data_IF_529781562266
#
_entry.id   IF_529781562266
#
_cell.length_a   1.000
_cell.length_b   1.000
_cell.length_c   1.000
_cell.angle_alpha   90.00
_cell.angle_beta   90.00
_cell.angle_gamma   90.00
#
_symmetry.space_group_name_H-M   'P 1'
#
loop_
_entity.id
_entity.type
_entity.pdbx_description
1 polymer ?
#
# COMPACT_ATOMS: atom_id res chain seq x y z
N UNK A 1 -10.91 -9.02 9.78
CA UNK A 1 -10.27 -7.92 10.37
C UNK A 1 -9.42 -7.46 9.50
N UNK A 2 -8.29 -8.16 8.94
CA UNK A 2 -7.48 -7.54 7.92
C UNK A 2 -7.86 -6.57 6.83
N UNK A 3 -9.45 -7.05 6.15
CA UNK A 3 -10.13 -6.11 5.20
C UNK A 3 -10.42 -5.17 5.72
N UNK A 4 -10.99 -5.12 7.04
CA UNK A 4 -11.19 -3.37 7.76
C UNK A 4 -10.28 -2.47 7.78
N UNK A 5 -9.02 -3.29 8.51
CA UNK A 5 -7.88 -2.61 8.61
C UNK A 5 -7.31 -1.87 7.21
N UNK A 6 -7.29 -2.71 5.80
CA UNK A 6 -7.10 -2.04 4.38
C UNK A 6 -8.03 -1.23 4.25
N UNK A 7 -8.99 -1.41 3.93
CA UNK A 7 -10.13 -0.64 3.77
C UNK A 7 -10.16 1.08 4.69
N UNK A 8 -9.98 0.37 6.18
CA UNK A 8 -9.48 1.98 6.66
C UNK A 8 -8.68 2.62 6.43
N UNK A 9 -7.32 2.30 6.67
CA UNK A 9 -6.16 2.85 5.84
C UNK A 9 -6.58 3.92 4.26
N UNK A 10 -7.18 2.79 3.02
CA UNK A 10 -7.41 3.34 1.92
C UNK A 10 -8.33 4.68 1.95
N UNK A 11 -9.59 4.21 3.36
CA UNK A 11 -10.68 5.63 3.21
C UNK A 11 -9.30 7.03 3.46
N UNK A 12 -8.59 6.62 4.99
CA UNK A 12 -8.22 7.86 5.72
C UNK A 12 -7.03 8.38 4.74
N UNK A 13 -6.50 7.78 4.05
CA UNK A 13 -5.37 8.47 2.87
C UNK A 13 -6.08 9.15 2.01
N UNK A 14 -7.42 8.22 1.08
CA UNK A 14 -7.92 9.26 0.52
C UNK A 14 -8.48 10.95 0.91
N UNK A 15 -9.36 10.86 2.23
CA UNK A 15 -9.83 11.37 2.89
C UNK A 15 -8.61 13.08 3.05
N UNK A 16 -7.69 12.21 3.50
CA UNK A 16 -6.54 13.18 3.72
C UNK A 16 -5.91 14.20 2.12
N UNK A 17 -5.71 12.99 1.37
CA UNK A 17 -5.73 13.58 -0.64
C UNK A 17 -6.00 14.33 -0.57
N UNK A 18 -8.05 14.27 -0.74
CA UNK A 18 -8.77 15.29 -1.25
C UNK A 18 -8.87 16.57 -0.55
N UNK A 19 -8.75 16.24 1.06
CA UNK A 19 -8.85 17.48 2.06
C UNK A 19 -7.85 18.25 2.03
N UNK A 20 -6.42 17.73 1.47
CA UNK A 20 -5.16 18.51 0.84
C UNK A 20 -5.72 19.29 0.02
N UNK A 21 -6.20 18.74 -1.01
CA UNK A 21 -5.85 19.34 -2.24
C UNK A 21 -7.15 20.36 -2.24
N UNK A 22 -8.56 19.79 -1.55
CA UNK A 22 -9.45 21.10 -1.54
C UNK A 22 -9.03 22.55 -0.77
N UNK A 23 -8.97 22.07 0.23
CA UNK A 23 -8.57 23.23 1.35
C UNK A 23 -7.15 24.14 0.74
N UNK A 24 -6.35 23.69 -0.22
CA UNK A 24 -5.18 23.64 -0.73
C UNK A 24 -3.86 24.48 0.62
N UNK A 25 -3.89 23.39 1.28
CA UNK A 25 -3.50 23.21 2.67
C UNK A 25 -2.16 22.24 2.42
N UNK A 26 -0.65 22.98 2.30
CA UNK A 26 0.21 22.27 1.91
C UNK A 26 0.67 21.28 2.96
N UNK A 27 0.53 21.16 3.98
CA UNK A 27 0.76 20.63 5.36
C UNK A 27 0.31 18.69 5.40
N UNK A 28 -1.15 18.92 4.61
CA UNK A 28 -1.95 18.04 4.73
C UNK A 28 -1.49 17.01 2.87
N UNK A 29 -1.01 17.96 2.32
CA UNK A 29 -0.73 17.64 0.77
C UNK A 29 0.59 16.82 1.04
N UNK A 30 1.44 17.06 1.98
CA UNK A 30 3.11 16.69 2.46
C UNK A 30 2.54 15.30 3.64
N UNK A 31 1.64 15.03 4.34
CA UNK A 31 1.11 13.96 4.75
C UNK A 31 0.78 13.30 3.91
N UNK A 32 -0.07 13.41 2.83
CA UNK A 32 -0.34 12.62 2.03
C UNK A 32 0.50 12.14 1.31
N UNK A 33 1.59 12.79 1.00
CA UNK A 33 3.23 11.90 -0.08
C UNK A 33 3.85 11.29 0.76
N UNK A 34 3.95 11.61 2.40
CA UNK A 34 4.69 10.70 2.94
C UNK A 34 3.85 9.22 3.67
N UNK A 35 2.67 9.36 3.37
CA UNK A 35 1.49 8.34 3.42
C UNK A 35 1.85 7.18 2.21
N UNK A 36 1.86 7.68 0.77
CA UNK A 36 1.96 7.16 -0.37
C UNK A 36 3.49 6.67 -0.33
N UNK A 37 4.50 7.03 0.16
CA UNK A 37 5.85 6.37 0.20
C UNK A 37 5.49 5.42 1.19
N UNK A 38 5.04 5.33 2.30
CA UNK A 38 4.80 3.98 3.05
C UNK A 38 4.18 3.05 2.67
N UNK A 39 2.97 3.22 1.79
CA UNK A 39 2.47 2.48 1.03
C UNK A 39 3.29 1.81 -0.34
N UNK A 40 4.47 2.17 -0.50
CA UNK A 40 5.23 1.68 -2.10
C UNK A 40 6.17 0.89 -1.18
N UNK A 41 6.32 1.35 0.24
CA UNK A 41 7.53 0.64 0.96
C UNK A 41 6.98 -0.59 1.28
N UNK A 42 5.73 -0.67 1.85
CA UNK A 42 4.71 -1.60 2.30
C UNK A 42 4.76 -2.73 0.93
N UNK A 43 4.40 -2.00 0.03
CA UNK A 43 4.13 -2.92 -1.07
C UNK A 43 5.49 -3.90 -1.44
N UNK A 44 6.81 -3.18 -1.57
CA UNK A 44 7.81 -3.54 -1.87
C UNK A 44 8.35 -4.48 -0.78
N UNK A 45 7.80 -4.45 0.73
CA UNK A 45 8.31 -5.10 1.35
C UNK A 45 7.20 -6.62 1.67
N UNK A 46 6.24 -6.29 1.31
CA UNK A 46 5.78 -7.55 1.20
C UNK A 46 5.89 -8.65 0.51
N UNK A 47 5.96 -7.87 -1.20
CA UNK A 47 6.37 -8.77 -2.29
C UNK A 47 7.91 -8.99 -2.15
N UNK A 48 8.72 -8.57 -1.46
CA UNK A 48 10.03 -9.17 -1.12
C UNK A 48 10.15 -10.27 -0.44
N UNK A 49 9.53 -10.01 1.03
CA UNK A 49 9.25 -10.88 1.90
C UNK A 49 8.04 -12.58 1.13
N UNK A 50 7.32 -12.00 0.50
CA UNK A 50 6.59 -13.34 -0.09
C UNK A 50 7.45 -14.37 -1.17
N UNK A 51 8.53 -13.30 -1.64
CA UNK A 51 9.61 -14.02 -2.73
C UNK A 51 9.97 -14.89 -2.13
N UNK A 52 11.45 -13.87 -1.14
CA UNK A 52 12.34 -14.46 -0.19
C UNK A 52 11.97 -16.16 0.61
N UNK A 53 10.77 -15.49 1.45
CA UNK A 53 10.38 -16.48 2.45
C UNK A 53 9.49 -17.25 2.44
N UNK A 54 9.05 -17.83 0.88
CA UNK A 54 7.86 -18.62 0.85
C UNK A 54 7.83 -20.04 1.64
N UNK A 55 9.00 -20.49 2.01
CA UNK A 55 8.96 -21.74 2.54
C UNK A 55 8.45 -21.44 3.94
N UNK A 56 9.04 -20.47 4.90
CA UNK A 56 8.54 -19.85 6.14
C UNK A 56 7.12 -19.55 6.10
N UNK A 57 6.68 -19.15 5.29
CA UNK A 57 5.19 -18.62 5.30
C UNK A 57 4.40 -19.71 5.10
N UNK A 58 4.24 -20.73 4.08
CA UNK A 58 4.01 -21.94 4.26
C UNK A 58 3.68 -22.96 5.16
N UNK A 59 4.92 -23.15 6.24
CA UNK A 59 5.17 -23.27 7.35
C UNK A 59 4.42 -23.34 8.51
N UNK A 60 4.41 -21.85 8.38
CA UNK A 60 3.36 -20.83 9.45
C UNK A 60 2.32 -21.10 9.35
N UNK A 61 1.36 -20.71 7.42
CA UNK A 61 -0.05 -20.87 7.47
C UNK A 61 -0.38 -22.65 8.15
N UNK A 62 0.62 -23.83 7.65
CA UNK A 62 0.37 -25.02 8.40
C UNK A 62 0.40 -25.34 9.31
N UNK A 63 0.90 -24.57 10.18
CA UNK A 63 1.05 -25.01 11.70
C UNK A 63 -0.39 -23.92 12.24
N UNK A 64 -1.17 -22.92 11.31
CA UNK A 64 -1.41 -22.32 11.70
C UNK A 64 -3.07 -22.98 11.74
N UNK A 65 -3.22 -23.48 10.28
CA UNK A 65 -4.36 -24.34 10.13
C UNK A 65 -4.68 -25.57 10.75
N UNK A 66 -3.72 -26.45 11.10
CA UNK A 66 -3.28 -27.76 11.90
C UNK A 66 -3.87 -27.31 13.28
N UNK A 67 -3.56 -26.09 14.13
CA UNK A 67 -4.28 -25.72 15.20
C UNK A 67 -5.87 -25.77 14.60
N UNK A 68 -6.20 -24.92 13.94
CA UNK A 68 -7.91 -24.93 13.27
C UNK A 68 -8.58 -26.21 13.04
N UNK A 69 -7.63 -27.42 12.59
CA UNK A 69 -8.37 -28.61 12.09
C UNK A 69 -8.31 -29.33 13.85
N UNK A 70 -7.54 -29.11 14.52
CA UNK A 70 -7.44 -29.75 15.54
C UNK A 70 -8.83 -29.29 16.53
N UNK A 71 -8.72 -27.91 17.11
CA UNK A 71 -9.91 -27.31 17.82
C UNK A 71 -11.01 -27.07 17.03
N UNK A 72 -11.49 -27.41 15.74
CA UNK A 72 -12.49 -26.67 14.99
C UNK A 72 -13.66 -27.80 15.65
N UNK A 73 -15.15 -27.20 15.87
CA UNK A 73 -16.12 -27.57 16.46
C UNK A 73 -15.89 -27.51 18.49
N UNK A 74 -14.89 -27.09 18.90
CA UNK A 74 -14.19 -26.84 20.34
C UNK A 74 -14.65 -25.69 20.78
N UNK A 75 -13.74 -24.51 20.64
CA UNK A 75 -13.69 -23.31 20.94
C UNK A 75 -14.00 -22.30 20.16
N UNK A 76 -14.19 -22.38 18.87
CA UNK A 76 -14.48 -20.44 17.88
C UNK A 76 -15.03 -20.83 17.02
N UNK A 77 -16.15 -20.56 16.68
CA UNK A 77 -17.08 -20.47 15.73
C UNK A 77 -16.76 -19.90 14.65
N UNK A 78 -15.75 -18.37 14.82
CA UNK A 78 -15.12 -17.74 13.44
C UNK A 78 -13.83 -18.51 12.57
N UNK A 79 -12.87 -19.34 13.77
CA UNK A 79 -12.22 -19.97 12.68
C UNK A 79 -12.69 -21.45 12.09
N UNK A 80 -13.77 -21.80 12.94
CA UNK A 80 -14.68 -22.54 11.76
C UNK A 80 -15.30 -22.45 10.92
N UNK A 81 -16.21 -21.09 10.69
CA UNK A 81 -16.86 -21.10 9.85
C UNK A 81 -15.90 -20.03 8.60
N UNK A 82 -14.55 -19.96 9.48
CA UNK A 82 -13.33 -19.12 8.03
C UNK A 82 -12.85 -20.65 6.90
N UNK A 83 -12.69 -21.69 8.04
CA UNK A 83 -12.48 -22.87 7.46
C UNK A 83 -13.54 -23.58 6.62
N UNK A 84 -14.53 -23.55 7.03
CA UNK A 84 -15.96 -23.69 6.12
C UNK A 84 -15.79 -23.30 5.15
N UNK A 85 -16.32 -21.78 5.02
CA UNK A 85 -15.71 -21.34 3.75
C UNK A 85 -14.85 -21.36 2.95
N UNK A 86 -13.35 -21.94 3.00
CA UNK A 86 -12.05 -21.82 2.52
C UNK A 86 -12.65 -23.32 1.83
N UNK A 87 -13.32 -24.43 2.62
CA UNK A 87 -12.90 -25.67 1.92
C UNK A 87 -14.42 -25.34 0.91
N UNK A 88 -15.45 -25.39 1.24
CA UNK A 88 -16.64 -24.83 0.69
C UNK A 88 -16.49 -24.09 -0.83
N UNK A 89 -15.87 -23.16 -1.06
CA UNK A 89 -15.30 -22.25 -2.22
C UNK A 89 -14.19 -22.56 -2.89
N UNK A 90 -13.23 -23.43 -2.33
CA UNK A 90 -12.00 -23.36 -2.63
C UNK A 90 -12.15 -25.23 -3.13
N UNK A 91 -13.33 -25.50 -2.71
CA UNK A 91 -13.66 -26.84 -3.14
C UNK A 91 -12.78 -28.04 -2.61
N UNK A 92 -12.29 -27.83 -1.96
CA UNK A 92 -11.07 -28.73 -1.24
C UNK A 92 -11.57 -29.25 0.40
N UNK A 93 -10.64 -30.05 1.02
CA UNK A 93 -11.00 -30.68 2.14
C UNK A 93 -9.80 -31.02 3.05
N UNK A 94 -9.73 -29.81 4.46
CA UNK A 94 -8.53 -30.26 4.91
C UNK A 94 -7.28 -29.69 4.64
N UNK A 95 -5.98 -29.72 5.08
CA UNK A 95 -4.72 -29.10 4.45
C UNK A 95 -4.02 -29.46 3.27
N UNK A 96 -3.87 -30.79 3.15
CA UNK A 96 -3.21 -32.24 2.40
C UNK A 96 -4.33 -33.05 1.84
N UNK A 97 -5.62 -33.20 2.37
CA UNK A 97 -7.04 -34.11 2.40
C UNK A 97 -7.81 -34.11 3.07
N UNK A 98 -8.55 -34.91 3.09
CA UNK A 98 -9.46 -35.25 3.77
C UNK A 98 -9.37 -36.29 5.43
N UNK A 99 -8.00 -36.67 4.99
CA UNK A 99 -7.63 -37.66 6.57
C UNK A 99 -7.44 -36.45 7.68
N UNK A 100 -6.66 -35.25 7.01
CA UNK A 100 -6.42 -34.21 7.68
C UNK A 100 -6.99 -34.66 9.27
N UNK A 101 -8.22 -34.72 8.89
CA UNK A 101 -9.61 -34.18 9.86
C UNK A 101 -9.18 -35.19 11.03
N UNK A 102 -8.57 -36.53 10.83
CA UNK A 102 -8.13 -37.54 11.94
C UNK A 102 -8.05 -36.38 13.00
N UNK A 103 -6.93 -35.55 12.94
CA UNK A 103 -6.27 -35.16 13.92
C UNK A 103 -7.48 -34.64 14.81
N UNK A 104 -8.62 -34.39 14.19
CA UNK A 104 -9.38 -33.64 15.41
C UNK A 104 -9.55 -34.41 16.42
N UNK A 105 -9.49 -33.29 17.84
CA UNK A 105 -9.93 -33.67 19.07
C UNK A 105 -11.32 -34.74 19.33
N UNK A 106 -12.55 -33.94 18.26
CA UNK A 106 -13.52 -34.54 19.00
C UNK A 106 -13.60 -36.19 17.68
N UNK A 107 -12.54 -35.98 16.38
CA UNK A 107 -12.79 -37.55 15.47
C UNK A 107 -12.33 -38.27 16.59
N UNK A 108 -11.30 -38.06 17.03
CA UNK A 108 -9.98 -38.60 17.90
C UNK A 108 -11.02 -39.36 19.04
N UNK A 109 -11.51 -38.92 19.98
CA UNK A 109 -13.03 -39.04 20.51
C UNK A 109 -14.08 -40.36 20.07
N UNK A 110 -14.54 -40.21 18.87
CA UNK A 110 -14.99 -41.58 18.49
C UNK A 110 -13.92 -42.34 17.95
N UNK A 111 -12.97 -42.69 18.24
CA UNK A 111 -12.14 -44.00 17.52
C UNK A 111 -12.11 -44.23 16.25
N UNK A 112 -12.63 -43.21 15.18
CA UNK A 112 -12.33 -44.01 13.77
C UNK A 112 -11.08 -43.44 13.12
N UNK A 113 -10.92 -45.00 12.43
CA UNK A 113 -9.57 -44.75 11.60
C UNK A 113 -9.12 -44.42 10.02
N UNK A 114 -10.55 -44.20 9.59
CA UNK A 114 -11.21 -43.63 8.43
C UNK A 114 -11.76 -41.88 8.28
N UNK A 115 -11.26 -41.51 7.36
CA UNK A 115 -12.23 -39.88 7.48
C UNK A 115 -13.14 -40.15 6.99
N UNK A 116 -14.41 -40.97 7.88
CA UNK A 116 -15.84 -40.77 7.38
C UNK A 116 -16.89 -39.97 7.88
N UNK A 117 -16.41 -39.65 9.00
CA UNK A 117 -16.89 -37.68 9.41
C UNK A 117 -16.06 -36.92 9.06
N UNK A 118 -16.50 -35.85 8.33
CA UNK A 118 -15.50 -34.49 8.39
C UNK A 118 -16.94 -33.38 8.43
N UNK A 119 -15.94 -32.44 8.30
CA UNK A 119 -17.29 -30.97 8.41
C UNK A 119 -18.02 -31.12 6.99
N UNK A 120 -19.45 -30.83 7.42
CA UNK A 120 -20.10 -30.50 6.28
C UNK A 120 -20.18 -29.89 4.81
N UNK A 121 -18.72 -28.70 5.12
CA UNK A 121 -17.68 -27.91 4.47
C UNK A 121 -17.39 -28.63 3.26
N UNK A 122 -16.60 -30.18 3.52
CA UNK A 122 -15.93 -30.95 2.88
C UNK A 122 -16.71 -31.83 1.34
N UNK A 123 -18.46 -31.37 1.97
CA UNK A 123 -19.05 -31.72 0.60
C UNK A 123 -19.42 -31.01 -0.45
N UNK A 124 -19.67 -31.51 -1.97
CA UNK A 124 -20.46 -30.43 -2.65
C UNK A 124 -21.91 -30.25 -2.07
N UNK A 125 -22.80 -31.32 -1.47
CA UNK A 125 -24.21 -31.19 -1.23
C UNK A 125 -24.38 -31.25 0.46
N UNK A 126 -24.30 -30.99 0.82
CA UNK A 126 -25.11 -31.47 2.64
C UNK A 126 -26.17 -31.23 2.95
N UNK A 127 -26.18 -32.02 3.65
CA UNK A 127 -27.90 -31.64 4.65
C UNK A 127 -26.94 -31.35 6.74
N UNK A 128 -27.16 -30.41 6.78
CA UNK A 128 -26.22 -30.34 8.15
C UNK A 128 -27.41 -30.87 9.45
N UNK A 129 -26.93 -31.13 10.34
CA UNK A 129 -27.87 -31.55 11.57
C UNK A 129 -27.92 -29.81 12.32
N UNK A 130 -28.89 -30.25 12.74
CA UNK A 130 -29.25 -28.70 13.60
C UNK A 130 -28.28 -28.25 14.61
N UNK A 131 -27.36 -29.55 15.35
CA UNK A 131 -26.61 -29.18 16.25
C UNK A 131 -25.14 -29.73 15.55
N UNK A 132 -24.75 -29.63 14.44
CA UNK A 132 -23.45 -30.12 14.17
C UNK A 132 -22.90 -29.83 12.94
N UNK A 133 -21.29 -29.43 13.16
CA UNK A 133 -21.19 -28.87 11.88
C UNK A 133 -20.71 -30.36 10.99
N UNK A 134 -20.79 -31.35 11.50
CA UNK A 134 -19.77 -32.39 11.20
C UNK A 134 -21.34 -33.57 10.38
N UNK A 135 -20.59 -33.67 9.11
CA UNK A 135 -21.38 -34.63 8.36
C UNK A 135 -20.33 -36.00 7.41
N UNK A 136 -21.74 -37.09 7.31
CA UNK A 136 -20.93 -38.15 6.36
C UNK A 136 -21.75 -38.85 5.17
N UNK A 137 -21.02 -39.51 4.44
CA UNK A 137 -21.46 -39.91 3.61
C UNK A 137 -22.21 -41.22 3.70
N UNK A 138 -21.72 -42.11 4.68
CA UNK A 138 -21.99 -43.27 5.28
C UNK A 138 -23.36 -43.18 5.97
N UNK A 139 -24.81 -44.12 5.43
CA UNK A 139 -25.71 -44.29 6.17
C UNK A 139 -26.05 -44.96 7.40
N UNK A 140 -24.65 -45.64 8.18
CA UNK A 140 -24.67 -45.88 8.98
C UNK A 140 -24.60 -44.83 10.26
N UNK A 141 -24.25 -43.35 9.81
CA UNK A 141 -24.22 -42.19 11.03
C UNK A 141 -25.48 -41.28 10.85
N UNK A 142 -26.01 -42.10 10.45
CA UNK A 142 -28.06 -41.12 10.50
C UNK A 142 -28.54 -41.19 11.73
N UNK A 143 -28.31 -41.05 12.92
CA UNK A 143 -28.44 -41.09 13.68
C UNK A 143 -28.15 -39.75 14.26
N UNK A 144 -29.12 -38.51 15.44
CA UNK A 144 -29.18 -37.16 14.96
C UNK A 144 -28.06 -36.53 15.25
N UNK A 145 -26.97 -36.84 15.72
CA UNK A 145 -25.31 -36.46 15.90
C UNK A 145 -24.45 -36.10 14.64
N UNK A 146 -24.89 -36.55 13.69
CA UNK A 146 -24.21 -36.00 12.50
C UNK A 146 -25.18 -35.39 11.28
N UNK A 147 -24.55 -34.28 10.27
CA UNK A 147 -25.32 -34.23 9.02
C UNK A 147 -25.46 -35.89 7.84
N UNK A 148 -25.78 -35.23 7.15
CA UNK A 148 -25.52 -35.70 5.96
C UNK A 148 -24.80 -35.16 4.63
N UNK A 149 -23.32 -35.71 4.27
CA UNK A 149 -22.59 -35.53 3.02
C UNK A 149 -22.86 -36.08 1.72
N UNK A 150 -22.78 -35.50 0.74
CA UNK A 150 -22.41 -36.55 -0.62
C UNK A 150 -21.34 -35.80 -1.53
N UNK A 151 -20.81 -36.18 -1.92
CA UNK A 151 -19.46 -36.12 -2.87
C UNK A 151 -18.17 -35.02 -2.18
N UNK A 152 -17.90 -36.22 -1.26
CA UNK A 152 -16.42 -35.66 -0.90
C UNK A 152 -15.29 -34.56 -1.89
N UNK A 153 -14.74 -33.29 -0.98
CA UNK A 153 -13.65 -32.70 -1.60
C UNK A 153 -12.32 -34.09 -1.80
N UNK A 154 -11.98 -34.70 -2.50
CA UNK A 154 -10.35 -35.20 -2.63
C UNK A 154 -9.11 -34.67 -2.23
N UNK A 155 -8.61 -33.87 -2.80
CA UNK A 155 -7.98 -32.60 -2.95
C UNK A 155 -8.03 -31.48 -1.66
N UNK A 156 -6.65 -31.63 -1.21
CA UNK A 156 -6.20 -30.59 -0.25
C UNK A 156 -6.60 -29.21 -0.71
N UNK A 157 -6.54 -28.63 0.40
CA UNK A 157 -6.85 -27.00 0.20
C UNK A 157 -5.69 -26.06 -0.32
N UNK A 158 -4.41 -26.76 0.64
CA UNK A 158 -2.83 -26.16 0.20
C UNK A 158 -2.47 -26.31 -1.31
N UNK A 159 -2.73 -27.55 -1.80
CA UNK A 159 -2.51 -27.79 -3.25
C UNK A 159 -3.48 -26.98 -4.05
N UNK A 160 -4.96 -26.60 -3.53
CA UNK A 160 -6.14 -26.30 -4.48
C UNK A 160 -5.63 -24.79 -4.59
N UNK A 161 -5.10 -24.39 -3.80
CA UNK A 161 -4.09 -22.77 -2.95
C UNK A 161 -3.20 -22.72 -4.43
N UNK A 162 -2.04 -23.38 -4.42
CA UNK A 162 -1.17 -23.42 -5.31
C UNK A 162 -1.24 -23.50 -6.76
N UNK A 163 -1.89 -24.23 -6.96
CA UNK A 163 -2.66 -24.83 -8.26
C UNK A 163 -3.41 -23.37 -8.83
N UNK A 164 -4.59 -22.56 -8.07
CA UNK A 164 -4.91 -21.04 -8.36
C UNK A 164 -4.40 -20.01 -8.49
N UNK A 165 -3.04 -20.26 -7.65
CA UNK A 165 -2.36 -18.89 -7.62
C UNK A 165 -1.07 -19.11 -8.80
N UNK A 166 -0.77 -20.27 -9.20
CA UNK A 166 -0.13 -20.73 -10.07
C UNK A 166 -0.74 -20.25 -11.97
N UNK A 167 -2.15 -20.83 -11.71
CA UNK A 167 -3.08 -20.27 -13.08
C UNK A 167 -2.94 -18.86 -12.83
N UNK A 168 -3.25 -18.10 -11.65
CA UNK A 168 -3.61 -16.79 -11.75
C UNK A 168 -2.21 -15.65 -11.55
N UNK A 169 -1.08 -16.29 -11.89
CA UNK A 169 0.11 -15.42 -11.08
C UNK A 169 0.12 -14.20 -12.32
N UNK A 170 -0.32 -14.14 -13.47
CA UNK A 170 -0.70 -13.10 -14.61
C UNK A 170 -0.84 -12.22 -13.70
N UNK A 171 -2.29 -12.59 -13.49
CA UNK A 171 -3.26 -11.76 -12.82
C UNK A 171 -2.85 -10.96 -11.51
N UNK A 172 -2.36 -11.82 -10.84
CA UNK A 172 -1.64 -11.12 -9.57
C UNK A 172 -0.86 -10.35 -9.62
N UNK A 173 0.22 -10.50 -10.80
CA UNK A 173 1.66 -9.60 -10.80
C UNK A 173 1.06 -8.53 -11.67
N UNK A 174 -0.21 -8.82 -12.13
CA UNK A 174 -0.95 -7.65 -13.05
C UNK A 174 -1.28 -6.35 -12.22
N UNK A 175 -1.95 -6.98 -11.39
CA UNK A 175 -2.78 -6.13 -10.01
C UNK A 175 -1.39 -5.40 -8.91
N UNK A 176 -0.70 -6.09 -8.96
CA UNK A 176 0.60 -5.12 -7.84
C UNK A 176 1.04 -4.53 -8.96
N UNK A 177 1.67 -4.76 -10.41
CA UNK A 177 2.12 -3.53 -11.20
C UNK A 177 0.87 -2.35 -10.82
N UNK A 178 -0.48 -2.63 -11.45
CA UNK A 178 -1.31 -1.77 -11.25
C UNK A 178 -1.12 -0.94 -10.19
N UNK A 179 -1.14 -1.32 -9.31
CA UNK A 179 -1.30 -0.55 -7.62
C UNK A 179 -0.02 0.82 -7.65
N UNK A 180 1.28 0.14 -8.14
CA UNK A 180 2.36 1.21 -8.15
C UNK A 180 2.22 1.71 -9.07
N UNK A 181 2.31 1.37 -10.15
CA UNK A 181 1.38 2.48 -11.14
C UNK A 181 0.82 3.51 -10.68
N UNK A 182 -0.72 3.46 -10.43
CA UNK A 182 -1.31 4.22 -9.77
C UNK A 182 -0.98 5.14 -8.77
N UNK A 183 0.04 4.73 -7.98
CA UNK A 183 0.98 5.06 -6.70
C UNK A 183 1.72 5.89 -7.30
N UNK A 184 2.72 5.68 -8.28
CA UNK A 184 3.17 6.78 -8.99
C UNK A 184 3.01 8.07 -9.24
N UNK A 185 1.74 7.81 -10.18
CA UNK A 185 0.52 8.63 -10.68
C UNK A 185 -0.29 9.74 -9.63
N UNK A 186 -0.29 9.08 -8.60
CA UNK A 186 -0.55 10.16 -7.44
C UNK A 186 -0.06 10.91 -6.93
N UNK A 187 1.48 10.16 -6.61
CA UNK A 187 2.64 10.89 -6.49
C UNK A 187 2.88 12.08 -7.09
N UNK A 188 3.22 11.93 -8.69
CA UNK A 188 3.30 13.26 -9.81
C UNK A 188 2.46 14.03 -9.24
N UNK A 189 0.75 13.93 -9.24
CA UNK A 189 0.21 14.87 -9.21
C UNK A 189 0.39 15.37 -7.90
N UNK A 190 0.60 14.86 -6.74
CA UNK A 190 0.78 15.37 -5.55
C UNK A 190 1.55 16.38 -5.59
N UNK A 191 3.11 16.06 -5.80
CA UNK A 191 4.07 17.04 -6.40
C UNK A 191 3.86 17.95 -6.85
N UNK A 192 3.09 17.55 -7.91
CA UNK A 192 2.42 19.18 -8.88
C UNK A 192 1.64 19.96 -7.93
N UNK A 193 0.84 19.51 -7.33
CA UNK A 193 -0.20 20.26 -6.58
C UNK A 193 0.34 21.13 -5.62
N UNK A 194 1.28 20.35 -4.63
CA UNK A 194 2.19 20.89 -3.65
C UNK A 194 2.94 22.89 -4.25
N UNK A 195 3.49 22.12 -5.02
CA UNK A 195 4.37 23.10 -5.96
C UNK A 195 3.69 24.21 -6.28
N UNK A 196 2.70 24.18 -6.65
CA UNK A 196 1.68 25.08 -7.20
C UNK A 196 1.00 25.68 -6.48
N UNK A 197 0.57 25.07 -5.58
CA UNK A 197 0.07 25.85 -3.87
C UNK A 197 0.72 26.85 -3.54
N UNK A 198 2.03 26.08 -3.49
CA UNK A 198 3.66 27.08 -2.77
C UNK A 198 3.77 28.24 -3.83
N UNK A 199 3.78 28.09 -5.01
CA UNK A 199 3.71 28.80 -5.40
C UNK A 199 2.62 30.08 -5.55
N UNK A 200 0.99 29.88 -5.10
CA UNK A 200 0.26 30.46 -5.02
C UNK A 200 0.38 31.48 -3.28
N UNK A 201 0.76 30.70 -2.70
CA UNK A 201 1.14 30.94 -1.24
C UNK A 201 1.96 32.31 -1.00
N UNK A 202 3.28 32.05 -2.07
CA UNK A 202 4.54 33.08 -1.90
C UNK A 202 3.81 34.29 -2.52
N UNK A 203 3.10 33.95 -4.12
CA UNK A 203 3.10 35.45 -4.66
C UNK A 203 1.54 36.33 -4.01
N UNK A 204 0.64 35.44 -3.00
CA UNK A 204 0.06 35.93 -2.04
C UNK A 204 0.70 37.09 -1.15
N UNK A 205 1.41 36.49 -0.47
CA UNK A 205 2.18 37.22 0.43
C UNK A 205 3.33 38.07 0.13
N UNK A 206 3.76 38.08 -0.93
CA UNK A 206 4.25 39.28 -1.60
C UNK A 206 3.35 40.15 -2.12
N UNK A 207 2.36 39.99 -2.42
CA UNK A 207 1.45 41.21 -2.90
C UNK A 207 0.61 41.97 -1.16
N UNK A 208 0.68 41.09 -0.42
CA UNK A 208 0.23 41.80 1.08
C UNK A 208 1.35 42.83 1.75
N UNK A 209 2.87 42.78 0.77
CA UNK A 209 3.27 43.19 1.67
C UNK A 209 3.63 44.50 0.51
N UNK A 210 3.70 44.52 -0.57
CA UNK A 210 3.85 45.87 -1.41
C UNK A 210 2.24 46.69 -1.26
N UNK A 211 1.27 46.13 -0.33
CA UNK A 211 0.18 47.36 -0.51
C UNK A 211 0.27 47.36 0.93
N UNK A 212 0.94 47.14 2.03
CA UNK A 212 1.44 47.98 3.51
C UNK A 212 3.04 48.86 3.60
N UNK A 213 3.81 48.62 2.44
CA UNK A 213 4.16 49.92 2.40
C UNK A 213 3.54 50.84 2.14
N UNK A 214 3.58 51.69 3.01
CA UNK A 214 3.48 53.77 2.56
C UNK A 214 3.92 54.23 1.95
N UNK A 215 2.62 54.76 0.97
CA UNK A 215 3.70 55.57 0.00
C UNK A 215 4.25 56.78 0.62
N UNK A 216 5.50 56.35 0.76
CA UNK A 216 6.65 57.11 0.83
C UNK A 216 6.45 57.42 -0.44
N UNK A 217 6.62 58.47 -1.44
CA UNK A 217 7.04 58.97 -2.03
C UNK A 217 7.68 59.70 -2.02
N UNK A 218 9.19 59.57 -2.21
CA UNK A 218 10.14 60.38 -2.50
C UNK A 218 11.40 59.35 -2.24
N UNK A 219 12.21 59.05 -3.53
CA UNK A 219 13.06 59.56 -4.64
C UNK A 219 13.31 58.40 -6.11
N UNK A 220 13.72 58.89 -7.13
CA UNK A 220 13.42 58.43 -8.23
C UNK A 220 15.28 57.66 -8.26
N UNK A 221 14.93 56.27 -8.15
CA UNK A 221 16.39 55.54 -8.03
C UNK A 221 16.15 53.47 -8.00
N UNK A 222 16.34 53.56 -9.37
CA UNK A 222 16.27 51.75 -10.28
C UNK A 222 15.80 50.33 -8.95
N UNK A 223 15.33 49.95 -9.25
CA UNK A 223 14.88 48.26 -9.13
C UNK A 223 16.13 47.71 -9.53
N UNK A 224 16.22 47.44 -8.25
CA UNK A 224 17.51 46.31 -7.93
C UNK A 224 16.69 44.69 -7.29
N UNK A 225 15.75 44.14 -8.00
CA UNK A 225 15.58 42.87 -7.60
C UNK A 225 17.27 42.06 -8.01
N UNK A 226 17.46 41.08 -6.45
CA UNK A 226 18.88 40.30 -6.44
C UNK A 226 17.80 39.16 -6.73
N UNK A 227 18.33 38.22 -7.93
CA UNK A 227 18.01 37.08 -8.18
C UNK A 227 18.79 35.87 -7.84
N UNK A 228 18.63 35.26 -7.09
CA UNK A 228 19.57 33.98 -6.64
C UNK A 228 19.28 33.00 -8.03
N UNK A 229 20.09 32.99 -8.78
CA UNK A 229 20.04 31.30 -9.53
C UNK A 229 21.07 30.85 -9.29
N UNK A 230 21.46 29.66 -9.34
CA UNK A 230 21.94 28.49 -8.67
C UNK A 230 22.42 28.18 -10.07
N UNK A 231 24.45 28.51 -10.07
CA UNK A 231 25.49 28.25 -10.61
C UNK A 231 26.47 29.72 -10.77
N UNK A 232 27.41 29.64 -9.97
CA UNK A 232 28.26 30.73 -10.44
C UNK A 232 29.10 31.10 -11.70
N UNK A 233 28.72 32.21 -11.70
CA UNK A 233 29.98 33.43 -12.52
C UNK A 233 29.32 34.83 -12.23
N UNK A 234 30.21 35.73 -12.19
CA UNK A 234 29.92 36.90 -11.89
C UNK A 234 30.36 37.79 -13.36
N UNK A 235 28.79 38.50 -13.65
CA UNK A 235 29.54 39.40 -14.56
C UNK A 235 28.45 40.96 -14.33
N UNK A 236 28.91 41.76 -14.23
CA UNK A 236 28.25 42.99 -13.80
C UNK A 236 27.96 43.99 -14.85
N UNK A 237 26.88 44.23 -15.93
CA UNK A 237 26.43 44.60 -16.23
C UNK A 237 25.94 46.17 -16.65
N UNK A 238 26.41 46.88 -15.59
CA UNK A 238 26.51 48.48 -15.44
C UNK A 238 27.40 49.52 -16.04
N UNK A 239 28.26 49.31 -16.67
CA UNK A 239 29.13 50.39 -17.12
C UNK A 239 29.21 50.53 -18.83
N UNK A 240 28.31 51.06 -19.45
CA UNK A 240 28.99 51.84 -20.54
C UNK A 240 27.97 52.16 -21.30
N UNK A 241 27.26 53.43 -21.70
CA UNK A 241 27.03 54.13 -23.39
C UNK A 241 28.11 55.50 -23.08
N UNK A 242 28.62 55.39 -23.70
CA UNK A 242 29.18 56.39 -24.75
C UNK A 242 30.83 56.62 -24.86
N UNK A 243 31.42 56.71 -26.29
CA UNK A 243 32.16 56.88 -26.83
C UNK A 243 33.75 56.65 -26.29
N UNK A 244 34.42 55.93 -27.25
CA UNK A 244 35.76 55.11 -27.67
C UNK A 244 36.68 56.84 -27.60
N UNK A 245 37.98 56.47 -27.18
CA UNK A 245 39.01 57.15 -28.06
C UNK A 245 39.84 56.42 -28.22
N UNK A 246 40.69 56.42 -29.76
CA UNK A 246 41.66 55.89 -29.92
C UNK A 246 42.81 57.36 -29.38
N UNK A 247 43.98 57.77 -28.81
CA UNK A 247 44.97 58.50 -29.17
C UNK A 247 45.01 58.86 -27.57
N UNK A 248 46.25 58.57 -26.77
CA UNK A 248 47.24 59.04 -25.83
C UNK A 248 47.25 60.30 -26.12
N UNK A 249 47.07 61.37 -24.84
CA UNK A 249 47.79 62.51 -24.35
C UNK A 249 47.41 62.99 -22.94
N UNK A 250 48.76 62.63 -22.64
CA UNK A 250 49.35 63.45 -21.01
C UNK A 250 50.26 64.09 -21.51
N UNK A 251 49.57 65.41 -21.05
CA UNK A 251 50.84 66.42 -20.81
C UNK A 251 50.16 67.69 -20.42
N UNK A 252 50.41 68.60 -19.52
CA UNK A 252 51.02 69.12 -18.64
C UNK A 252 50.95 68.78 -17.06
N UNK A 253 51.77 68.98 -16.07
CA UNK A 253 52.92 70.66 -15.67
C UNK A 253 54.12 69.52 -14.71
N UNK A 254 55.16 69.50 -14.56
CA UNK A 254 56.13 70.14 -14.08
C UNK A 254 56.69 69.64 -12.65
N UNK A 255 57.14 68.46 -12.36
CA UNK A 255 58.13 68.94 -11.24
C UNK A 255 59.91 67.90 -11.63
N UNK A 256 60.32 69.33 -12.25
CA UNK A 256 61.75 69.23 -11.70
C UNK A 256 62.35 67.60 -10.53
N UNK A 257 63.68 67.84 -11.44
CA UNK A 257 65.07 67.71 -10.26
C UNK A 257 65.45 66.36 -9.82
N UNK A 258 66.05 65.60 -9.96
CA UNK A 258 67.60 65.53 -10.39
C UNK A 258 68.38 64.15 -10.31
N UNK A 259 69.20 64.22 -11.13
CA UNK A 259 70.53 63.17 -11.14
C UNK A 259 70.56 61.23 -11.31
#
# INVERSE_FOLDING_TARGET
MGLLLIGGVVVLVSVIGCAGANSQNRLLLLVYIGCLIVLVLGQLYVTLLLLLNRDKIDNMLNEVVDQVIVQYGNSSNRADTLMDNVQHSGKCCGETGPSDWLKNSYIQSLNLSSPDVLPCSCFTVYHGSFNSSWCSELLNYTEPLFGRGNNTFSQGCSEKLSDWLQENALTIVGMALSLILIQVLQFVITVYLYRAFGKKSALKRRNLLVEHTPNDDLDDGEENYAYMEPDGDYVDINNANLVGPNHSAYHPDDQNLRY
#
